data_IF_344731179811
#
_entry.id   IF_344731179811
#
_cell.length_a   1.000
_cell.length_b   1.000
_cell.length_c   1.000
_cell.angle_alpha   90.00
_cell.angle_beta   90.00
_cell.angle_gamma   90.00
#
_symmetry.space_group_name_H-M   'P 1'
#
loop_
_entity.id
_entity.type
_entity.pdbx_description
1 polymer ?
#
# COMPACT_ATOMS: atom_id res chain seq x y z
N UNK A 1 17.56 2.14 -8.02
CA UNK A 1 16.74 3.04 -7.09
C UNK A 1 15.60 3.39 -6.86
N UNK A 2 15.11 2.91 -5.61
CA UNK A 2 13.80 2.96 -5.61
C UNK A 2 13.74 4.50 -4.99
N UNK A 3 12.84 5.36 -5.29
CA UNK A 3 12.93 6.99 -4.73
C UNK A 3 10.98 7.03 -3.56
N UNK A 4 11.17 8.25 -3.05
CA UNK A 4 9.70 8.26 -2.79
C UNK A 4 8.65 8.84 -3.69
N UNK A 5 7.61 7.93 -4.11
CA UNK A 5 6.74 8.45 -4.65
C UNK A 5 6.55 7.44 -5.99
N UNK A 6 7.58 6.53 -5.84
CA UNK A 6 7.24 5.39 -7.03
C UNK A 6 6.04 4.45 -6.83
N UNK A 7 6.24 4.27 -7.91
CA UNK A 7 4.77 2.97 -7.70
C UNK A 7 5.59 1.58 -7.90
N UNK A 8 5.22 0.78 -6.99
CA UNK A 8 6.01 -0.62 -6.94
C UNK A 8 5.16 -1.62 -7.12
N UNK A 9 5.26 -2.38 -8.29
CA UNK A 9 4.80 -3.50 -8.38
C UNK A 9 5.26 -4.83 -7.71
N UNK A 10 5.30 -5.29 -6.93
CA UNK A 10 5.59 -6.54 -5.46
C UNK A 10 4.50 -7.67 -5.92
N UNK A 11 5.41 -8.90 -6.39
CA UNK A 11 4.94 -10.24 -6.71
C UNK A 11 4.71 -10.59 -5.61
N UNK A 12 4.14 -11.95 -5.59
CA UNK A 12 4.67 -12.98 -4.42
C UNK A 12 6.13 -13.48 -4.32
N UNK A 13 6.47 -13.71 -3.07
CA UNK A 13 7.81 -14.08 -2.37
C UNK A 13 8.79 -12.78 -2.94
N UNK A 14 8.72 -11.32 -3.55
CA UNK A 14 9.47 -10.86 -3.47
C UNK A 14 9.69 -9.96 -2.04
N UNK A 15 10.91 -9.45 -1.46
CA UNK A 15 11.10 -8.47 -0.33
C UNK A 15 10.65 -7.15 -0.61
N UNK A 16 9.63 -6.17 0.02
CA UNK A 16 9.34 -4.90 0.09
C UNK A 16 10.92 -4.18 -0.28
N UNK A 17 10.90 -3.44 -1.10
CA UNK A 17 12.68 -2.20 -1.40
C UNK A 17 11.65 -1.15 -0.29
N UNK A 18 10.90 -1.10 0.22
CA UNK A 18 10.38 0.25 0.86
C UNK A 18 9.68 -0.27 1.81
N UNK A 19 9.09 0.87 3.24
CA UNK A 19 7.70 1.51 3.53
C UNK A 19 6.87 1.53 2.44
N UNK A 20 5.77 0.70 2.09
CA UNK A 20 5.30 0.45 1.31
C UNK A 20 3.72 1.11 1.75
N UNK A 21 3.01 1.94 0.92
CA UNK A 21 1.24 1.69 0.97
C UNK A 21 0.49 0.95 -0.22
N UNK A 22 -0.27 0.18 0.51
CA UNK A 22 -0.87 -1.07 -0.37
C UNK A 22 -1.95 -0.16 -1.40
N UNK A 23 -2.33 -0.04 -2.79
CA UNK A 23 -3.28 0.99 -3.72
C UNK A 23 -4.02 -0.32 -3.89
N UNK A 24 -3.85 -1.45 -4.64
CA UNK A 24 -4.52 -2.30 -4.48
C UNK A 24 -3.91 -3.84 -4.93
N UNK A 25 -4.42 -4.91 -5.15
CA UNK A 25 -3.99 -6.21 -5.13
C UNK A 25 -4.57 -6.93 -5.89
N UNK A 26 -4.13 -8.54 -6.87
CA UNK A 26 -4.78 -9.25 -7.28
C UNK A 26 -6.28 -9.16 -7.08
N UNK A 27 -6.59 -9.40 -5.69
CA UNK A 27 -8.11 -9.32 -5.04
C UNK A 27 -8.91 -8.42 -5.36
N UNK A 28 -10.13 -8.44 -5.58
CA UNK A 28 -11.31 -7.23 -6.03
C UNK A 28 -11.37 -6.44 -4.67
N UNK A 29 -11.34 -7.05 -3.48
CA UNK A 29 -11.61 -6.67 -2.74
C UNK A 29 -10.20 -5.64 -1.88
N UNK A 30 -9.04 -6.20 -2.39
CA UNK A 30 -8.04 -5.36 -2.40
C UNK A 30 -7.50 -6.03 -1.28
N UNK A 31 -7.40 -7.49 -0.61
CA UNK A 31 -6.76 -7.65 0.75
C UNK A 31 -5.68 -8.67 -0.19
N UNK A 32 -4.36 -8.35 0.69
CA UNK A 32 -3.30 -8.67 0.63
C UNK A 32 -3.05 -9.60 1.88
N UNK A 33 -1.83 -10.45 1.93
CA UNK A 33 -1.23 -11.28 3.12
C UNK A 33 0.41 -10.92 2.91
N UNK A 34 1.06 -10.65 4.16
CA UNK A 34 2.59 -10.17 4.23
C UNK A 34 2.88 -10.91 5.23
N UNK A 35 4.29 -11.62 5.29
CA UNK A 35 5.08 -11.83 6.16
C UNK A 35 6.05 -10.97 6.86
N UNK A 36 5.84 -11.22 8.09
CA UNK A 36 7.01 -10.20 8.91
C UNK A 36 7.71 -10.49 9.90
N UNK A 37 8.16 -12.03 9.93
CA UNK A 37 8.85 -12.77 10.94
C UNK A 37 10.20 -12.06 10.80
N UNK A 38 10.66 -11.55 9.93
CA UNK A 38 12.15 -10.83 9.72
C UNK A 38 12.16 -9.67 10.72
N UNK A 39 11.02 -9.18 10.84
CA UNK A 39 10.89 -7.95 11.53
C UNK A 39 10.16 -8.28 12.99
N UNK A 40 9.51 -9.12 13.73
CA UNK A 40 8.48 -9.49 14.77
C UNK A 40 8.44 -10.82 15.13
N UNK A 41 9.44 -11.82 14.55
CA UNK A 41 9.50 -13.09 14.54
C UNK A 41 8.14 -14.14 14.56
N UNK A 42 6.68 -13.15 14.00
CA UNK A 42 5.86 -14.13 14.30
C UNK A 42 5.68 -14.60 12.50
N UNK A 43 5.46 -15.74 12.26
CA UNK A 43 5.22 -16.78 11.20
C UNK A 43 3.99 -16.68 10.72
N UNK A 44 2.87 -15.88 11.68
CA UNK A 44 2.00 -16.21 10.81
C UNK A 44 1.89 -14.98 9.76
N UNK A 45 0.59 -15.00 8.76
CA UNK A 45 0.50 -14.20 7.15
C UNK A 45 0.06 -13.09 8.33
N UNK A 46 0.16 -12.13 7.98
CA UNK A 46 -0.55 -10.67 8.63
C UNK A 46 -1.62 -10.03 7.47
N UNK A 47 -3.03 -9.87 7.62
CA UNK A 47 -3.61 -9.90 6.41
C UNK A 47 -3.63 -7.87 6.27
N UNK A 48 -3.33 -7.58 5.01
CA UNK A 48 -3.64 -6.16 4.52
C UNK A 48 -4.91 -5.94 3.53
N UNK A 49 -5.12 -4.68 3.98
CA UNK A 49 -6.12 -4.07 3.13
C UNK A 49 -6.03 -3.33 2.29
N UNK A 50 -6.01 -2.70 1.22
CA UNK A 50 -6.09 -1.72 -0.09
C UNK A 50 -7.42 -1.05 0.58
N UNK A 51 -7.28 0.56 0.60
CA UNK A 51 -8.27 1.55 1.05
C UNK A 51 -9.46 1.36 -0.20
N UNK A 52 -10.76 1.21 0.05
CA UNK A 52 -11.76 1.17 -1.09
C UNK A 52 -11.79 2.14 -2.21
N UNK A 53 -11.26 2.85 -2.03
CA UNK A 53 -10.75 4.14 -2.71
C UNK A 53 -10.18 4.06 -3.48
N UNK A 54 -9.08 3.05 -3.26
CA UNK A 54 -7.57 2.37 -4.42
C UNK A 54 -7.96 1.37 -4.69
N UNK A 55 -8.52 0.62 -4.53
CA UNK A 55 -8.69 -0.65 -5.06
C UNK A 55 -9.22 -1.19 -6.44
N UNK A 56 -9.95 -0.03 -6.77
CA UNK A 56 -9.99 0.28 -8.07
C UNK A 56 -8.91 0.19 -9.23
N UNK A 57 -7.67 0.70 -8.61
CA UNK A 57 -6.61 0.98 -9.74
C UNK A 57 -5.83 -0.54 -9.73
N UNK A 58 -5.86 -1.26 -9.82
CA UNK A 58 -5.97 -2.92 -10.10
C UNK A 58 -5.25 -3.49 -11.22
N UNK A 59 -4.95 -2.68 -12.39
CA UNK A 59 -4.55 -2.82 -13.60
C UNK A 59 -3.75 -1.55 -14.01
N UNK A 60 -2.52 -1.82 -14.86
CA UNK A 60 -1.78 -0.79 -15.15
C UNK A 60 -2.90 0.46 -16.22
N UNK A 61 -3.83 0.35 -16.82
CA UNK A 61 -4.51 1.05 -17.26
C UNK A 61 -5.29 1.92 -16.65
N UNK A 62 -5.51 1.64 -15.25
CA UNK A 62 -6.27 2.21 -14.62
C UNK A 62 -5.02 3.00 -13.14
N UNK A 63 -4.07 2.43 -13.24
CA UNK A 63 -3.01 3.09 -12.46
C UNK A 63 -2.22 4.00 -13.05
N UNK A 64 -2.89 3.99 -14.14
CA UNK A 64 -2.12 5.51 -15.09
C UNK A 64 -2.48 6.54 -14.80
N UNK A 65 -4.06 6.81 -14.40
CA UNK A 65 -4.31 7.44 -13.97
C UNK A 65 -4.63 7.76 -12.61
N UNK A 66 -4.20 7.41 -11.93
CA UNK A 66 -3.97 7.34 -10.25
C UNK A 66 -2.92 8.58 -9.83
N UNK A 67 -3.53 9.67 -9.60
CA UNK A 67 -3.26 10.81 -8.96
C UNK A 67 -3.56 11.22 -7.68
N UNK A 68 -2.76 11.55 -6.42
CA UNK A 68 -3.23 11.98 -5.47
C UNK A 68 -1.88 12.47 -4.38
N UNK A 69 -2.29 12.72 -3.64
CA UNK A 69 -1.12 13.64 -2.25
C UNK A 69 -1.33 12.52 -1.25
N UNK A 70 -0.11 11.99 -0.71
CA UNK A 70 0.01 10.94 0.80
C UNK A 70 0.30 12.15 2.35
N UNK A 71 0.04 12.62 3.07
CA UNK A 71 1.01 13.08 4.14
C UNK A 71 0.31 11.92 5.06
N UNK A 72 2.01 11.94 5.63
CA UNK A 72 1.83 10.46 7.06
C UNK A 72 2.86 11.71 8.04
N UNK A 73 2.85 10.96 8.83
CA UNK A 73 4.34 11.11 10.02
C UNK A 73 5.32 11.01 9.57
N UNK A 74 6.03 12.03 10.28
CA UNK A 74 7.73 11.69 10.01
C UNK A 74 7.70 10.08 10.35
N UNK A 75 9.25 9.53 10.12
CA UNK A 75 9.79 8.63 10.50
C UNK A 75 9.55 8.16 12.16
N UNK A 76 8.80 6.96 12.33
CA UNK A 76 9.55 6.73 13.81
C UNK A 76 9.60 4.95 13.83
N UNK A 77 9.93 4.62 15.20
CA UNK A 77 10.23 3.28 15.59
C UNK A 77 9.18 2.13 15.91
N UNK A 78 7.70 3.19 16.16
CA UNK A 78 6.69 2.27 16.15
C UNK A 78 6.52 1.58 14.80
N UNK A 79 5.80 0.14 15.21
CA UNK A 79 5.78 -0.79 14.18
C UNK A 79 4.37 -0.85 13.77
N UNK A 80 3.82 -0.98 15.02
CA UNK A 80 1.99 -1.34 14.55
C UNK A 80 1.18 0.11 14.49
N UNK A 81 1.59 0.74 13.98
CA UNK A 81 0.52 2.11 14.18
C UNK A 81 1.24 2.95 13.41
N UNK A 82 0.71 3.31 12.39
CA UNK A 82 0.75 4.55 11.29
C UNK A 82 -0.56 4.97 10.94
N UNK A 83 -0.37 6.69 11.38
CA UNK A 83 -1.39 7.66 10.90
C UNK A 83 -1.41 8.53 9.85
N UNK A 84 -2.10 8.27 8.50
CA UNK A 84 -1.94 9.14 7.29
C UNK A 84 -3.13 9.25 6.90
N UNK A 85 -3.42 10.01 6.20
CA UNK A 85 -4.26 10.56 4.95
C UNK A 85 -3.79 10.38 3.74
N UNK A 86 -4.85 10.18 2.64
CA UNK A 86 -4.73 10.29 1.32
C UNK A 86 -5.28 10.88 0.53
N UNK A 87 -5.24 11.78 0.07
CA UNK A 87 -6.24 12.57 -0.79
C UNK A 87 -6.28 12.24 -2.38
N UNK A 88 -7.30 11.33 -3.64
CA UNK A 88 -6.91 10.68 -4.70
C UNK A 88 -8.01 12.19 -5.11
N UNK A 89 -7.09 12.56 -6.65
CA UNK A 89 -7.65 13.07 -7.59
C UNK A 89 -8.72 13.07 -8.30
N UNK A 90 -10.07 13.53 -8.09
CA UNK A 90 -11.25 12.56 -9.34
C UNK A 90 -12.14 11.74 -8.32
N UNK A 91 -11.63 11.76 -7.12
CA UNK A 91 -13.04 11.05 -6.41
C UNK A 91 -13.79 12.52 -6.06
N UNK A 92 -15.16 12.93 -6.62
CA UNK A 92 -15.88 13.63 -5.81
C UNK A 92 -16.60 13.00 -4.56
N UNK A 93 -16.11 13.45 -3.44
CA UNK A 93 -16.77 13.46 -2.36
C UNK A 93 -18.68 13.06 -2.19
N UNK A 94 -18.86 11.78 -2.54
CA UNK A 94 -20.85 12.16 -2.10
C UNK A 94 -20.85 12.18 -1.09
#
# INVERSE_FOLDING_TARGET
>A
DVVVGDICYVVEEDRFPADLVLISSVFSDGHAFIETASLDGEKNLKPRSAFNETQVYNTIEKLSSFRGDFKGILPDKELHEFNSTMEIEGHAQA
#
